data_IF_217919431196
#
_entry.id   IF_217919431196
#
_cell.length_a   1.000
_cell.length_b   1.000
_cell.length_c   1.000
_cell.angle_alpha   90.00
_cell.angle_beta   90.00
_cell.angle_gamma   90.00
#
_symmetry.space_group_name_H-M   'P 1'
#
loop_
_entity.id
_entity.type
_entity.pdbx_description
1 polymer ?
#
# COMPACT_ATOMS: atom_id res chain seq x y z
N UNK A 1 -1.26 23.64 -18.17
CA UNK A 1 -2.64 22.55 -17.97
C UNK A 1 -2.04 21.26 -17.16
N UNK A 2 -2.55 20.99 -16.51
CA UNK A 2 -1.90 19.71 -15.36
C UNK A 2 -1.90 18.30 -15.74
N UNK A 3 -0.12 17.79 -16.44
CA UNK A 3 0.24 16.92 -17.03
C UNK A 3 -0.10 15.64 -15.68
N UNK A 4 -0.21 14.84 -16.32
CA UNK A 4 -0.24 13.36 -15.52
C UNK A 4 0.91 12.14 -15.89
N UNK A 5 1.56 11.26 -15.19
CA UNK A 5 2.39 11.39 -15.36
C UNK A 5 3.25 10.28 -17.10
N UNK A 6 2.23 10.13 -17.51
CA UNK A 6 2.58 8.88 -18.68
C UNK A 6 1.99 9.91 -20.12
N UNK A 7 2.18 11.25 -20.16
CA UNK A 7 1.83 11.72 -21.21
C UNK A 7 3.00 11.27 -22.76
N UNK A 8 3.83 10.81 -22.38
CA UNK A 8 4.56 10.59 -23.37
C UNK A 8 4.35 9.30 -23.86
N UNK A 9 3.60 8.59 -22.94
CA UNK A 9 3.50 7.11 -23.39
C UNK A 9 2.03 7.22 -24.35
N UNK A 10 2.49 6.07 -25.99
CA UNK A 10 1.07 6.25 -26.66
C UNK A 10 0.17 5.02 -25.87
N UNK A 11 -0.67 5.51 -26.20
CA UNK A 11 -1.92 5.00 -25.79
C UNK A 11 -2.32 3.52 -25.41
N UNK A 12 -1.81 3.18 -26.84
CA UNK A 12 -1.64 1.34 -26.72
C UNK A 12 -0.90 0.67 -25.78
N UNK A 13 0.25 1.36 -25.78
CA UNK A 13 0.94 1.01 -24.39
C UNK A 13 0.81 1.32 -23.43
N UNK A 14 0.02 2.27 -22.82
CA UNK A 14 -0.52 2.48 -21.43
C UNK A 14 -1.27 1.77 -21.34
N UNK A 15 -2.63 0.96 -22.12
CA UNK A 15 -3.74 -0.23 -21.97
C UNK A 15 -2.97 -1.34 -21.63
N UNK A 16 -2.09 -1.75 -22.50
CA UNK A 16 -1.11 -2.92 -22.08
C UNK A 16 -1.08 -2.95 -20.78
N UNK A 17 0.35 -1.80 -20.52
CA UNK A 17 0.83 -1.71 -18.92
C UNK A 17 -0.34 -1.40 -18.03
N UNK A 18 -1.33 -0.84 -18.02
CA UNK A 18 -2.75 -0.64 -17.32
C UNK A 18 -2.88 -2.53 -17.06
N UNK A 19 -3.22 -3.21 -17.64
CA UNK A 19 -4.21 -4.70 -18.03
C UNK A 19 -2.78 -5.43 -16.91
N UNK A 20 -1.44 -5.16 -17.50
CA UNK A 20 -0.48 -6.43 -16.69
C UNK A 20 -0.20 -5.59 -15.26
N UNK A 21 -0.27 -4.15 -14.72
CA UNK A 21 -0.18 -4.45 -13.70
C UNK A 21 -1.03 -4.91 -13.03
N UNK A 22 -2.60 -4.48 -13.28
CA UNK A 22 -3.73 -5.09 -12.76
C UNK A 22 -3.59 -6.30 -12.42
N UNK A 23 -3.40 -7.13 -13.43
CA UNK A 23 -3.27 -8.68 -13.05
C UNK A 23 -2.26 -9.14 -12.11
N UNK A 24 -1.29 -8.71 -12.66
CA UNK A 24 0.03 -8.45 -11.20
C UNK A 24 -0.42 -8.44 -9.93
N UNK A 25 -0.81 -6.77 -9.81
CA UNK A 25 -1.26 -6.50 -8.15
C UNK A 25 -2.06 -7.59 -8.04
N UNK A 26 -3.30 -7.87 -8.31
CA UNK A 26 -4.47 -8.79 -8.06
C UNK A 26 -3.96 -10.28 -7.60
N UNK A 27 -3.08 -10.77 -8.65
CA UNK A 27 -2.27 -11.96 -8.57
C UNK A 27 -1.43 -11.79 -6.98
N UNK A 28 -0.59 -10.70 -6.78
CA UNK A 28 0.26 -10.67 -5.66
C UNK A 28 -0.80 -10.34 -4.16
N UNK A 29 -1.73 -9.45 -4.54
CA UNK A 29 -2.99 -9.03 -3.87
C UNK A 29 -3.11 -10.64 -3.25
N UNK A 30 -3.76 -11.44 -3.67
CA UNK A 30 -4.27 -12.31 -3.73
C UNK A 30 -3.18 -13.59 -2.93
N UNK A 31 -2.57 -13.59 -2.74
CA UNK A 31 -1.49 -14.28 -1.96
C UNK A 31 -1.10 -13.55 -0.71
N UNK A 32 -1.18 -12.27 -0.93
CA UNK A 32 -1.07 -11.95 0.21
C UNK A 32 -2.07 -11.39 1.32
N UNK A 33 -3.27 -11.98 0.59
CA UNK A 33 -4.54 -11.75 1.82
C UNK A 33 -4.88 -13.54 2.41
N UNK A 34 -4.10 -14.14 1.21
CA UNK A 34 -3.84 -15.66 2.17
C UNK A 34 -2.71 -15.76 3.17
N UNK A 35 -1.92 -14.91 3.27
CA UNK A 35 -0.77 -14.75 3.96
C UNK A 35 -1.61 -13.99 5.32
N UNK A 36 -2.01 -13.16 5.15
CA UNK A 36 -2.81 -12.02 6.19
C UNK A 36 -4.22 -12.98 6.98
N UNK A 37 -4.63 -13.51 6.24
CA UNK A 37 -5.61 -14.80 6.71
C UNK A 37 -5.21 -15.82 7.99
N UNK A 38 -3.97 -16.10 7.90
CA UNK A 38 -3.29 -16.48 9.18
C UNK A 38 -3.02 -15.68 10.04
N UNK A 39 -2.74 -14.42 9.72
CA UNK A 39 -2.47 -13.42 11.11
C UNK A 39 -3.50 -12.81 11.37
N UNK A 40 -4.64 -12.85 10.67
CA UNK A 40 -6.01 -12.74 11.71
C UNK A 40 -6.79 -13.43 12.58
N UNK A 41 -6.78 -12.55 13.45
CA UNK A 41 -7.59 -13.52 15.20
C UNK A 41 -7.99 -12.72 15.55
N UNK A 42 -8.72 -12.78 17.08
CA UNK A 42 -9.67 -12.22 18.09
C UNK A 42 -8.37 -11.16 18.15
N UNK A 43 -7.41 -10.93 18.11
CA UNK A 43 -6.42 -10.02 18.95
C UNK A 43 -5.96 -9.34 17.73
N UNK A 44 -6.04 -9.80 16.70
CA UNK A 44 -5.16 -8.71 15.53
C UNK A 44 -6.49 -9.20 14.59
N UNK A 45 -7.66 -8.47 14.25
CA UNK A 45 -8.66 -9.07 13.36
C UNK A 45 -8.56 -8.66 11.53
N UNK A 46 -7.64 -7.77 11.40
CA UNK A 46 -7.10 -6.76 10.61
C UNK A 46 -5.61 -7.60 9.98
N UNK A 47 -5.54 -8.81 10.50
CA UNK A 47 -4.19 -9.20 10.77
C UNK A 47 -2.96 -8.21 10.42
N UNK A 48 -1.90 -8.39 9.46
CA UNK A 48 -1.19 -7.25 9.13
C UNK A 48 -1.87 -5.62 9.54
N UNK A 49 -2.69 -5.54 9.15
CA UNK A 49 -3.10 -3.86 9.14
C UNK A 49 -3.61 -3.42 10.57
N UNK A 50 -4.23 -4.75 11.35
CA UNK A 50 -3.97 -4.34 12.57
C UNK A 50 -2.50 -4.44 13.43
N UNK A 51 -1.46 -4.35 12.84
CA UNK A 51 -0.38 -4.01 13.12
C UNK A 51 -0.11 -2.37 12.94
N UNK A 52 -0.10 -2.52 11.68
CA UNK A 52 -0.08 -1.27 10.99
C UNK A 52 -0.69 0.03 11.72
N UNK A 53 -1.64 -0.37 12.14
CA UNK A 53 -2.39 0.91 12.82
C UNK A 53 -2.13 0.77 14.34
N UNK A 54 -1.57 -0.78 14.70
CA UNK A 54 -1.53 -0.51 16.24
C UNK A 54 -0.84 0.39 17.36
N UNK A 55 -0.46 1.54 16.20
CA UNK A 55 -0.14 2.78 16.79
C UNK A 55 0.93 3.20 17.87
N UNK A 56 0.75 2.65 19.19
CA UNK A 56 1.36 2.04 20.21
C UNK A 56 2.17 0.98 20.60
N UNK A 57 3.41 1.29 21.54
CA UNK A 57 4.13 -0.07 21.54
C UNK A 57 3.46 -1.00 22.24
N UNK A 58 2.87 -1.17 23.51
CA UNK A 58 2.07 -2.16 23.95
C UNK A 58 0.67 -2.32 23.12
N UNK A 59 0.46 -1.90 22.30
CA UNK A 59 -0.60 -2.31 21.55
C UNK A 59 0.38 -3.34 20.09
N UNK A 60 1.43 -2.89 19.73
CA UNK A 60 1.88 -4.00 18.91
C UNK A 60 2.53 -5.35 19.27
N UNK A 61 2.95 -4.85 20.67
CA UNK A 61 4.11 -6.04 21.09
C UNK A 61 2.57 -6.92 21.79
N UNK A 62 1.16 -6.88 22.20
CA UNK A 62 0.47 -7.16 22.36
C UNK A 62 0.01 -8.15 21.13
N UNK A 63 0.45 -7.69 19.97
CA UNK A 63 -0.02 -8.27 18.74
C UNK A 63 0.91 -9.46 18.62
N UNK A 64 1.95 -8.97 18.24
CA UNK A 64 3.04 -9.74 18.23
C UNK A 64 3.36 -11.01 18.93
N UNK A 65 3.15 -10.73 20.00
CA UNK A 65 3.18 -11.39 21.18
C UNK A 65 1.83 -12.89 21.09
N UNK A 66 0.59 -12.36 20.25
CA UNK A 66 -0.49 -13.25 20.11
C UNK A 66 -0.47 -14.10 18.77
N UNK A 67 0.50 -13.33 17.66
CA UNK A 67 1.16 -14.08 16.59
C UNK A 67 2.11 -15.38 17.20
N UNK A 68 2.84 -15.08 17.56
CA UNK A 68 4.28 -16.23 18.44
C UNK A 68 5.06 -16.05 17.06
N UNK A 69 6.06 -17.28 17.22
CA UNK A 69 7.19 -17.19 16.35
C UNK A 69 7.15 -17.15 14.58
N UNK A 70 5.49 -18.33 15.13
CA UNK A 70 4.67 -18.64 13.55
C UNK A 70 4.25 -17.57 12.91
N UNK A 71 3.67 -16.67 13.62
CA UNK A 71 2.80 -15.38 13.23
C UNK A 71 3.55 -14.27 12.46
N UNK A 72 5.08 -14.29 13.45
CA UNK A 72 6.13 -13.29 12.90
C UNK A 72 6.57 -13.70 11.93
N UNK A 73 7.14 -15.12 11.43
CA UNK A 73 7.45 -15.23 10.36
C UNK A 73 6.85 -15.10 9.34
N UNK A 74 5.61 -15.38 9.39
CA UNK A 74 4.19 -15.29 8.05
C UNK A 74 4.28 -13.42 8.30
N UNK A 75 3.83 -13.04 9.03
CA UNK A 75 4.53 -11.19 8.65
C UNK A 75 5.46 -10.89 8.03
N UNK A 76 6.76 -11.45 8.13
CA UNK A 76 7.59 -11.22 7.74
C UNK A 76 8.05 -11.43 6.44
N UNK A 77 6.88 -12.58 5.74
CA UNK A 77 6.61 -12.63 4.41
C UNK A 77 5.96 -11.81 3.66
N UNK A 78 4.88 -11.80 4.42
CA UNK A 78 3.98 -10.71 3.84
C UNK A 78 4.60 -9.45 3.54
N UNK A 79 5.37 -8.93 4.58
CA UNK A 79 5.90 -7.46 4.14
C UNK A 79 6.73 -7.51 3.04
N UNK A 80 7.78 -8.60 2.98
CA UNK A 80 8.61 -8.91 1.90
C UNK A 80 7.68 -8.85 0.67
N UNK A 81 6.58 -9.63 0.70
CA UNK A 81 5.66 -9.93 -0.58
C UNK A 81 5.31 -8.21 -1.14
N UNK A 82 4.76 -7.72 0.04
CA UNK A 82 4.51 -6.36 0.24
C UNK A 82 5.18 -5.65 -0.92
N UNK A 83 6.76 -5.44 -0.74
CA UNK A 83 7.57 -4.82 -1.60
C UNK A 83 7.33 -4.94 -2.97
N UNK A 84 6.63 -6.41 -3.51
CA UNK A 84 6.19 -6.12 -4.76
C UNK A 84 4.97 -6.02 -5.11
N UNK A 85 3.87 -5.72 -4.31
CA UNK A 85 3.01 -5.11 -4.48
C UNK A 85 2.88 -3.58 -4.59
N UNK A 86 3.67 -2.86 -3.34
CA UNK A 86 3.91 -1.49 -3.39
C UNK A 86 4.60 -1.15 -5.23
N UNK A 87 5.09 -1.83 -6.12
CA UNK A 87 6.18 -1.15 -7.07
C UNK A 87 4.38 -1.44 -8.10
N UNK A 88 3.97 -2.39 -7.99
CA UNK A 88 2.62 -2.83 -8.95
C UNK A 88 1.44 -2.07 -8.69
N UNK A 89 0.73 -1.78 -7.47
CA UNK A 89 -0.24 -1.15 -7.15
C UNK A 89 -0.36 0.33 -7.41
N UNK A 90 0.16 0.98 -7.31
CA UNK A 90 0.74 2.75 -7.72
C UNK A 90 0.50 2.96 -8.88
N UNK A 91 1.30 1.84 -9.72
CA UNK A 91 1.20 2.11 -11.30
C UNK A 91 -0.19 1.57 -11.66
N UNK A 92 -0.28 0.68 -11.03
CA UNK A 92 -2.16 0.42 -11.98
C UNK A 92 -3.02 1.38 -11.80
N UNK A 93 -3.16 1.74 -9.94
CA UNK A 93 -4.38 3.09 -9.67
C UNK A 93 -3.90 4.23 -9.94
N UNK A 94 -2.41 4.33 -10.62
CA UNK A 94 -2.28 5.30 -11.35
C UNK A 94 -2.23 5.66 -12.74
N UNK A 95 -2.28 4.30 -13.49
CA UNK A 95 -2.48 4.41 -14.74
C UNK A 95 -4.34 4.78 -15.31
N UNK A 96 -4.81 3.86 -14.19
CA UNK A 96 -6.33 4.01 -14.46
C UNK A 96 -6.86 4.88 -14.00
N UNK A 97 -6.07 5.74 -13.28
CA UNK A 97 -6.98 7.77 -12.49
C UNK A 97 -6.59 8.71 -13.38
N UNK A 98 -5.51 8.31 -14.77
CA UNK A 98 -4.67 8.85 -15.72
C UNK A 98 -5.70 9.24 -16.67
N UNK A 99 -6.20 7.48 -16.70
CA UNK A 99 -7.01 7.40 -17.88
C UNK A 99 -8.59 7.80 -17.87
N UNK A 100 -8.84 7.63 -17.07
CA UNK A 100 -10.51 8.02 -16.25
C UNK A 100 -10.31 9.22 -16.38
N UNK A 101 -9.50 10.24 -15.99
CA UNK A 101 -9.15 12.05 -16.07
C UNK A 101 -9.26 12.31 -17.36
N UNK A 102 -8.45 11.57 -18.55
CA UNK A 102 -8.54 11.65 -19.95
C UNK A 102 -9.98 11.46 -20.44
N UNK A 103 -10.59 11.04 -19.87
CA UNK A 103 -12.06 11.04 -20.54
C UNK A 103 -12.84 12.33 -20.31
N UNK A 104 -13.27 13.29 -19.83
CA UNK A 104 -13.24 14.36 -18.97
C UNK A 104 -12.81 15.34 -19.25
N UNK A 105 -13.10 15.46 -20.82
CA UNK A 105 -12.03 17.18 -21.08
C UNK A 105 -13.09 18.31 -21.45
N UNK A 106 -12.76 19.54 -21.27
CA UNK A 106 -14.44 20.46 -21.65
C UNK A 106 -14.80 21.50 -20.30
N UNK A 107 -15.51 21.08 -19.96
CA UNK A 107 -16.42 21.48 -18.72
C UNK A 107 -16.07 20.89 -16.91
N UNK A 108 -15.59 19.80 -16.77
CA UNK A 108 -15.14 19.29 -15.68
C UNK A 108 -13.68 18.83 -15.34
N UNK A 109 -13.13 19.98 -15.89
CA UNK A 109 -11.70 20.39 -15.18
C UNK A 109 -11.42 20.02 -13.86
N UNK A 110 -12.41 19.52 -12.92
CA UNK A 110 -12.04 19.26 -11.10
C UNK A 110 -11.65 18.37 -11.43
N UNK A 111 -12.36 17.27 -12.04
CA UNK A 111 -12.77 15.57 -12.11
C UNK A 111 -11.47 15.42 -13.07
N UNK A 112 -10.79 16.21 -13.78
CA UNK A 112 -9.22 15.52 -14.80
C UNK A 112 -8.31 16.46 -13.65
N UNK A 113 -8.44 17.31 -13.09
CA UNK A 113 -7.47 17.66 -11.89
C UNK A 113 -7.13 16.64 -10.88
N UNK A 114 -8.39 16.09 -10.54
CA UNK A 114 -8.89 15.42 -9.56
C UNK A 114 -7.65 14.37 -9.99
N UNK A 115 -8.14 13.67 -10.99
CA UNK A 115 -7.69 12.33 -11.71
C UNK A 115 -6.19 12.26 -11.35
N UNK A 116 -5.68 13.64 -12.29
CA UNK A 116 -3.99 13.46 -12.62
C UNK A 116 -3.48 13.60 -11.26
N UNK A 117 -3.81 14.68 -10.31
CA UNK A 117 -3.53 13.99 -8.86
C UNK A 117 -3.35 12.93 -7.83
N UNK A 118 -4.36 12.42 -8.12
CA UNK A 118 -4.45 11.09 -7.62
C UNK A 118 -3.61 10.01 -8.56
N UNK A 119 -3.16 10.16 -9.78
CA UNK A 119 -2.30 9.99 -10.44
C UNK A 119 -0.92 9.91 -9.86
N UNK A 120 -0.78 11.36 -9.80
CA UNK A 120 0.99 11.32 -8.76
C UNK A 120 0.59 11.38 -7.11
N UNK A 121 -0.41 11.32 -6.60
CA UNK A 121 -0.77 10.97 -4.74
C UNK A 121 -0.45 9.55 -4.88
N UNK A 122 -0.73 8.52 -6.20
CA UNK A 122 -0.27 7.08 -5.78
C UNK A 122 1.22 7.08 -5.36
N UNK A 123 2.05 7.53 -6.46
CA UNK A 123 3.62 7.14 -5.84
C UNK A 123 3.97 8.21 -4.67
N UNK A 124 3.07 8.75 -4.15
CA UNK A 124 3.52 9.14 -2.62
C UNK A 124 2.95 8.07 -1.55
N UNK A 125 1.54 7.60 -1.99
CA UNK A 125 1.29 6.71 -0.99
C UNK A 125 2.49 5.57 -1.10
N UNK A 126 2.83 4.67 -2.43
CA UNK A 126 3.56 3.76 -2.33
C UNK A 126 4.94 3.86 -1.71
N UNK A 127 5.48 5.10 -1.41
CA UNK A 127 6.57 5.73 -1.07
C UNK A 127 6.37 5.70 1.30
N UNK A 128 4.82 5.85 1.19
CA UNK A 128 4.42 6.35 2.60
C UNK A 128 4.50 4.80 3.00
N UNK A 129 3.80 3.96 2.06
CA UNK A 129 4.14 2.10 1.94
C UNK A 129 5.51 1.67 2.57
N UNK A 130 6.02 1.82 1.96
CA UNK A 130 7.48 1.26 1.72
C UNK A 130 8.27 1.97 3.11
N UNK A 131 8.10 3.31 3.17
CA UNK A 131 8.38 3.82 4.72
C UNK A 131 7.94 2.54 5.86
N UNK A 132 6.87 2.46 5.94
CA UNK A 132 5.85 1.79 7.03
C UNK A 132 6.22 0.37 6.53
N UNK A 133 6.18 -0.36 5.68
CA UNK A 133 6.92 -1.44 5.65
C UNK A 133 7.82 -1.73 6.31
N UNK A 134 9.44 -0.92 6.37
CA UNK A 134 10.50 -0.77 6.20
C UNK A 134 10.37 -0.81 8.04
N UNK A 135 9.87 -0.20 8.86
CA UNK A 135 9.68 0.57 9.63
C UNK A 135 8.82 -0.96 11.14
N UNK A 136 7.86 -1.69 10.24
CA UNK A 136 7.18 -2.78 10.30
C UNK A 136 8.35 -4.05 10.74
N UNK A 137 9.14 -4.19 9.23
CA UNK A 137 9.77 -5.29 9.26
C UNK A 137 10.97 -4.69 10.68
N UNK A 138 11.69 -4.19 11.33
CA UNK A 138 12.57 -3.30 11.89
C UNK A 138 11.84 -3.75 13.62
N UNK A 139 10.49 -3.71 13.67
CA UNK A 139 9.83 -3.93 15.09
C UNK A 139 9.65 -5.92 15.20
N UNK A 140 9.81 -6.32 13.75
CA UNK A 140 9.74 -7.84 14.03
C UNK A 140 10.62 -8.52 15.04
N UNK A 141 11.97 -7.78 14.55
CA UNK A 141 12.91 -8.81 15.54
C UNK A 141 13.90 -8.14 16.81
N UNK A 142 13.28 -6.76 17.57
CA UNK A 142 13.78 -6.01 18.39
C UNK A 142 12.68 -5.45 19.25
N UNK A 143 13.36 -5.45 20.21
CA UNK A 143 12.67 -4.44 21.40
C UNK A 143 13.05 -3.41 20.91
N UNK A 144 11.23 -2.50 20.63
CA UNK A 144 11.10 -0.80 19.99
C UNK A 144 10.49 0.02 20.51
N UNK A 145 10.81 1.00 20.78
CA UNK A 145 10.35 2.17 21.75
C UNK A 145 8.94 2.30 21.09
N UNK A 146 8.91 3.62 21.81
CA UNK A 146 7.57 4.33 21.54
C UNK A 146 7.68 4.64 20.32
N UNK A 147 8.18 4.83 19.84
CA UNK A 147 8.66 6.42 17.89
C UNK A 147 7.81 5.30 17.10
N UNK A 148 7.61 3.77 16.83
CA UNK A 148 8.25 3.16 15.69
C UNK A 148 7.19 3.01 15.60
N UNK A 149 6.35 2.03 16.43
CA UNK A 149 4.80 2.31 15.95
C UNK A 149 3.98 3.56 15.71
N UNK A 150 4.29 4.69 16.02
CA UNK A 150 3.59 5.75 15.50
C UNK A 150 4.06 6.28 14.96
N UNK A 151 5.40 6.26 14.43
CA UNK A 151 5.66 6.42 12.65
C UNK A 151 4.81 5.80 11.79
N UNK A 152 5.22 4.35 11.91
CA UNK A 152 4.14 3.57 10.97
C UNK A 152 2.90 3.30 11.06
N UNK A 153 2.02 4.11 12.27
CA UNK A 153 0.76 4.45 11.91
C UNK A 153 0.77 5.63 11.21
N UNK A 154 1.46 6.56 11.31
CA UNK A 154 1.28 8.15 10.62
C UNK A 154 1.59 7.56 8.97
N UNK A 155 2.43 6.81 8.85
CA UNK A 155 2.70 6.55 7.35
C UNK A 155 1.25 5.55 7.22
N UNK A 156 1.12 4.84 7.63
CA UNK A 156 -0.23 3.72 6.97
C UNK A 156 -1.52 4.64 6.95
N UNK A 157 -1.69 5.83 8.07
CA UNK A 157 -3.11 6.56 8.14
C UNK A 157 -3.04 7.53 6.49
N UNK A 158 -1.76 8.37 6.52
CA UNK A 158 -1.55 8.83 5.08
C UNK A 158 -1.86 8.13 3.72
N UNK A 159 -1.29 7.13 3.96
CA UNK A 159 -1.38 6.39 2.60
C UNK A 159 -2.46 5.77 2.42
N UNK A 160 -3.34 5.56 3.68
CA UNK A 160 -4.65 4.87 3.41
C UNK A 160 -5.64 6.60 3.09
N UNK A 161 -5.35 7.22 2.93
CA UNK A 161 -6.29 8.72 2.38
C UNK A 161 -5.45 9.10 1.06
N UNK A 162 -4.62 8.45 0.57
CA UNK A 162 -4.37 8.80 -0.65
C UNK A 162 -4.69 7.64 -2.21
#
# INVERSE_FOLDING_TARGET
>A
MLNHPYNKLPQQRRRLFLIVAIVLTLAVEGYLIILNSALSGPYAPGGIVAFELAKTAPAAEAILHNWGNAGIDTARRSLQWDFLFLLLYPLAISLACARVAEQWTGWRNLFQMTGYLLAWGQFVAGALDALENLILLSMLDQDFGIALPYLAWIAASLKFML
#
